data_IF_037257521203
#
_entry.id   IF_037257521203
#
_cell.length_a   1.000
_cell.length_b   1.000
_cell.length_c   1.000
_cell.angle_alpha   90.00
_cell.angle_beta   90.00
_cell.angle_gamma   90.00
#
_symmetry.space_group_name_H-M   'P 1'
#
loop_
_entity.id
_entity.type
_entity.pdbx_description
1 polymer ?
#
# COMPACT_ATOMS: atom_id res chain seq x y z
N UNK A 1 -15.75 -9.49 -8.11
CA UNK A 1 -15.77 -8.32 -7.15
C UNK A 1 -13.85 -7.58 -6.91
N UNK A 2 -13.10 -7.10 -7.56
CA UNK A 2 -11.73 -6.87 -8.10
C UNK A 2 -11.59 -5.64 -6.92
N UNK A 3 -11.35 -5.92 -6.03
CA UNK A 3 -10.59 -5.06 -4.64
C UNK A 3 -10.33 -4.09 -5.46
N UNK A 4 -10.96 -2.95 -5.95
CA UNK A 4 -9.92 -1.47 -6.11
C UNK A 4 -9.11 -1.32 -4.88
N UNK A 5 -7.83 -1.75 -4.44
CA UNK A 5 -7.58 -0.97 -2.99
C UNK A 5 -7.36 0.51 -3.48
N UNK A 6 -8.19 1.25 -3.09
CA UNK A 6 -7.84 2.99 -3.43
C UNK A 6 -6.60 3.08 -2.23
N UNK A 7 -5.53 3.10 -2.95
CA UNK A 7 -4.19 3.68 -2.96
C UNK A 7 -3.95 5.16 -2.49
N UNK A 8 -3.50 6.00 -1.53
CA UNK A 8 -3.71 7.18 -1.75
C UNK A 8 -1.74 7.97 -1.32
N UNK A 9 -1.43 8.90 -2.07
CA UNK A 9 0.23 9.35 -1.77
C UNK A 9 0.28 9.32 -0.16
N UNK A 10 1.04 9.19 0.47
CA UNK A 10 1.71 8.97 1.57
C UNK A 10 0.98 7.95 2.33
N UNK A 11 0.18 7.09 2.05
CA UNK A 11 -0.36 5.60 2.59
C UNK A 11 1.01 4.62 3.38
N UNK A 12 1.33 3.78 3.81
CA UNK A 12 1.85 3.13 5.13
C UNK A 12 0.91 1.59 3.97
N UNK A 13 1.81 0.53 3.25
CA UNK A 13 1.52 0.11 2.49
C UNK A 13 2.61 -1.01 2.93
N UNK A 14 2.11 -2.54 2.43
CA UNK A 14 2.50 -3.87 2.87
C UNK A 14 3.43 -4.75 1.05
N UNK A 15 4.37 -4.86 0.74
CA UNK A 15 4.38 -6.10 -0.36
C UNK A 15 3.98 -7.05 -0.07
N UNK A 16 2.74 -7.49 -0.34
CA UNK A 16 2.62 -8.82 -0.08
C UNK A 16 3.54 -9.75 -0.09
N UNK A 17 4.24 -9.94 -1.28
CA UNK A 17 5.52 -11.02 -1.75
C UNK A 17 6.17 -11.07 0.12
N UNK A 18 6.53 -9.53 0.15
CA UNK A 18 7.85 -9.87 1.64
C UNK A 18 7.37 -9.44 2.71
N UNK A 19 5.95 -9.41 2.51
CA UNK A 19 5.86 -8.66 4.14
C UNK A 19 6.35 -7.06 4.74
N UNK A 20 6.89 -6.73 3.12
CA UNK A 20 7.41 -5.60 4.09
C UNK A 20 6.66 -4.24 3.60
N UNK A 21 7.12 -3.11 4.97
CA UNK A 21 6.11 -2.15 4.83
C UNK A 21 6.90 -0.90 3.84
N UNK A 22 6.24 -0.33 3.23
CA UNK A 22 6.74 0.89 2.37
C UNK A 22 5.79 2.14 2.19
N UNK A 23 5.91 3.23 1.72
CA UNK A 23 4.99 4.35 1.63
C UNK A 23 4.84 4.42 0.11
N UNK A 24 3.59 4.93 0.05
CA UNK A 24 3.15 5.03 -1.64
C UNK A 24 3.87 6.73 -1.70
N UNK A 25 4.67 6.70 -2.80
CA UNK A 25 4.86 7.82 -3.47
C UNK A 25 4.16 8.72 -4.42
N UNK A 26 3.64 7.86 -5.46
CA UNK A 26 2.72 8.50 -6.13
C UNK A 26 2.14 7.15 -6.83
N UNK A 27 0.70 7.23 -6.72
CA UNK A 27 -0.28 6.81 -7.44
C UNK A 27 -0.63 6.66 -8.97
N UNK A 28 -0.80 5.73 -9.66
CA UNK A 28 -0.98 6.16 -10.90
C UNK A 28 -2.50 5.66 -11.44
N UNK A 29 -3.24 5.93 -12.16
CA UNK A 29 -4.89 5.35 -12.98
C UNK A 29 -4.87 4.27 -13.66
N UNK A 30 -3.14 4.06 -14.01
CA UNK A 30 -3.14 2.37 -14.84
C UNK A 30 -3.03 1.28 -14.05
N UNK A 31 -3.10 1.14 -12.57
CA UNK A 31 -3.10 0.04 -12.05
C UNK A 31 -1.78 -0.55 -11.04
N UNK A 32 -0.83 1.07 -11.21
CA UNK A 32 0.50 0.52 -10.49
C UNK A 32 1.13 2.07 -9.53
N UNK A 33 1.24 1.61 -8.57
CA UNK A 33 1.37 2.88 -7.60
C UNK A 33 3.49 2.61 -7.29
N UNK A 34 3.85 3.71 -7.37
CA UNK A 34 5.75 4.45 -6.93
C UNK A 34 5.63 4.31 -5.52
N UNK A 35 6.24 2.95 -5.06
CA UNK A 35 6.73 3.02 -3.30
C UNK A 35 8.23 3.29 -3.37
N UNK A 36 7.93 3.94 -2.04
CA UNK A 36 9.81 4.50 -0.85
C UNK A 36 9.57 3.50 -0.03
N UNK A 37 11.07 2.96 -0.25
CA UNK A 37 11.59 1.86 1.18
C UNK A 37 11.89 2.85 2.38
N UNK A 38 12.01 2.48 3.56
CA UNK A 38 12.52 3.32 4.27
C UNK A 38 13.44 3.44 4.37
N UNK A 39 14.38 2.56 3.96
CA UNK A 39 15.86 2.71 3.77
C UNK A 39 16.81 3.35 2.61
N UNK A 40 15.25 3.91 1.67
CA UNK A 40 15.37 4.61 0.45
C UNK A 40 15.12 4.09 -0.41
N UNK A 41 15.62 4.80 -2.14
CA UNK A 41 15.19 4.19 -3.16
C UNK A 41 13.28 4.16 -3.35
N UNK A 42 12.95 4.48 -4.72
CA UNK A 42 11.60 4.67 -5.34
C UNK A 42 11.59 3.42 -6.51
N UNK A 43 10.67 2.76 -6.08
CA UNK A 43 9.89 1.28 -7.04
C UNK A 43 8.53 1.41 -7.99
N UNK A 44 8.09 1.19 -9.20
CA UNK A 44 7.08 0.64 -9.26
C UNK A 44 6.55 -0.63 -9.03
N UNK A 45 5.45 -0.87 -8.49
CA UNK A 45 4.42 -2.15 -7.90
C UNK A 45 2.92 -1.72 -8.79
N UNK A 46 2.85 -3.10 -8.85
CA UNK A 46 1.36 -3.21 -9.03
C UNK A 46 0.46 -3.21 -8.08
N UNK A 47 -0.85 -2.13 -8.08
CA UNK A 47 -1.41 -2.08 -6.81
C UNK A 47 -1.83 -3.28 -6.39
N UNK A 48 -2.56 -4.41 -7.17
CA UNK A 48 -2.47 -5.52 -6.37
C UNK A 48 -1.69 -6.63 -5.87
N UNK A 49 -0.13 -6.26 -5.64
CA UNK A 49 1.00 -6.55 -5.14
C UNK A 49 1.24 -6.07 -3.71
N UNK A 50 0.28 -4.59 -3.36
CA UNK A 50 0.52 -3.80 -2.56
C UNK A 50 -0.98 -4.14 -1.22
N UNK A 51 -1.21 -3.97 -0.09
CA UNK A 51 -1.96 -4.57 0.70
C UNK A 51 -1.82 -3.10 1.58
N UNK A 52 -2.96 -2.24 1.84
CA UNK A 52 -2.83 -1.50 3.27
C UNK A 52 -2.58 -2.87 4.62
N UNK A 53 -2.20 -2.46 5.54
CA UNK A 53 -1.99 -3.08 7.01
C UNK A 53 -3.60 -2.69 7.21
N UNK A 54 -4.38 -3.77 7.57
CA UNK A 54 -5.29 -3.95 8.13
C UNK A 54 -5.51 -2.92 9.35
N UNK A 55 -5.80 -1.70 9.49
CA UNK A 55 -5.39 -0.92 10.66
C UNK A 55 -6.32 -1.48 11.88
N UNK A 56 -5.97 -2.06 12.96
CA UNK A 56 -7.03 -2.84 13.94
C UNK A 56 -8.36 -1.91 13.58
N UNK A 57 -9.45 -2.90 13.84
CA UNK A 57 -10.87 -2.79 14.10
C UNK A 57 -10.69 -1.92 14.79
N UNK A 58 -12.13 -1.22 14.26
CA UNK A 58 -12.10 0.28 15.77
C UNK A 58 -12.85 -0.45 16.87
N UNK A 59 -12.33 -0.30 17.84
CA UNK A 59 -12.98 -0.75 19.30
C UNK A 59 -14.27 -0.50 19.71
N UNK A 60 -15.39 -1.16 19.56
CA UNK A 60 -16.48 -1.10 19.50
C UNK A 60 -15.83 -1.19 20.79
N UNK A 61 -16.29 -0.25 22.09
CA UNK A 61 -16.75 0.08 23.22
C UNK A 61 -17.35 -1.19 23.59
N UNK A 62 -17.52 -1.60 24.55
CA UNK A 62 -18.54 -2.54 25.22
C UNK A 62 -19.62 -1.52 25.56
#
# INVERSE_FOLDING_TARGET
MIKNNLLSIGDRVRIKSTGQEVTVDQVSAYGFSVIKFNSGGTYRFLNNKLEKPVTARPAYNA
#
